data_IF_772188755162
#
_entry.id   IF_772188755162
#
_cell.length_a   1.000
_cell.length_b   1.000
_cell.length_c   1.000
_cell.angle_alpha   90.00
_cell.angle_beta   90.00
_cell.angle_gamma   90.00
#
_symmetry.space_group_name_H-M   'P 1'
#
loop_
_entity.id
_entity.type
_entity.pdbx_description
1 polymer ?
#
# COMPACT_ATOMS: atom_id res chain seq x y z
N UNK A 1 40.80 -2.02 -15.42
CA UNK A 1 40.07 -2.39 -14.22
C UNK A 1 38.73 -1.81 -14.49
N UNK A 2 37.46 -2.88 -14.48
CA UNK A 2 35.92 -2.68 -14.85
C UNK A 2 35.87 -1.98 -13.69
N UNK A 3 35.59 -0.82 -12.92
CA UNK A 3 34.17 -0.43 -12.16
C UNK A 3 32.77 -0.44 -12.49
N UNK A 4 32.67 -1.34 -11.95
CA UNK A 4 31.32 -2.08 -11.67
C UNK A 4 30.98 -1.47 -10.50
N UNK A 5 29.50 -0.12 -11.81
CA UNK A 5 29.20 0.86 -10.67
C UNK A 5 27.73 -0.48 -10.22
N UNK A 6 27.35 -0.78 -9.08
CA UNK A 6 26.78 -1.02 -8.22
C UNK A 6 25.41 -0.15 -8.04
N UNK A 7 24.26 0.16 -8.20
CA UNK A 7 22.95 1.38 -8.50
C UNK A 7 22.79 1.42 -6.83
N UNK A 8 23.20 2.64 -6.69
CA UNK A 8 23.51 3.11 -4.97
C UNK A 8 21.66 3.46 -5.02
N UNK A 9 21.38 2.49 -4.45
CA UNK A 9 19.63 2.40 -4.64
C UNK A 9 19.35 2.78 -2.93
N UNK A 10 19.90 4.14 -2.37
CA UNK A 10 19.09 4.71 -1.40
C UNK A 10 18.17 5.93 -1.65
N UNK A 11 17.46 5.03 -2.03
CA UNK A 11 15.88 6.04 -2.07
C UNK A 11 15.67 5.64 -0.65
N UNK A 12 15.59 6.50 0.54
CA UNK A 12 14.78 6.23 1.53
C UNK A 12 13.37 6.26 1.28
N UNK A 13 12.55 5.37 1.45
CA UNK A 13 11.33 5.45 1.40
C UNK A 13 10.42 6.61 1.93
N UNK A 14 9.69 6.91 1.02
CA UNK A 14 8.68 8.01 1.67
C UNK A 14 7.29 7.29 2.04
N UNK A 15 7.17 8.08 3.46
CA UNK A 15 6.19 7.47 4.23
C UNK A 15 4.98 8.22 4.38
N UNK A 16 4.02 7.68 4.24
CA UNK A 16 2.34 8.57 4.43
C UNK A 16 1.20 8.14 5.30
N UNK A 17 0.27 8.59 5.43
CA UNK A 17 -0.96 8.23 6.34
C UNK A 17 -1.80 8.15 5.44
N UNK A 18 -2.94 7.26 5.32
CA UNK A 18 -4.63 7.36 4.55
C UNK A 18 -5.27 7.23 5.73
N UNK A 19 -6.09 7.56 5.81
CA UNK A 19 -7.54 7.59 6.97
C UNK A 19 -8.61 7.03 5.95
N UNK A 20 -9.08 7.04 6.32
CA UNK A 20 -10.33 6.15 5.29
C UNK A 20 -11.90 6.51 6.21
N UNK A 21 -12.37 7.21 6.64
CA UNK A 21 -13.16 6.94 7.79
C UNK A 21 -14.39 5.76 7.75
N UNK A 22 -14.73 4.98 8.90
CA UNK A 22 -15.35 3.96 8.39
C UNK A 22 -15.00 2.91 8.16
N UNK A 23 -13.67 2.93 7.50
CA UNK A 23 -12.59 1.88 6.94
C UNK A 23 -10.96 2.01 7.08
N UNK A 24 -10.87 2.46 7.71
CA UNK A 24 -9.19 2.24 8.53
C UNK A 24 -8.26 3.11 8.17
N UNK A 25 -7.35 2.91 9.12
CA UNK A 25 -5.74 3.98 9.02
C UNK A 25 -4.78 3.20 8.07
N UNK A 26 -4.63 3.48 6.52
CA UNK A 26 -3.60 3.06 6.38
C UNK A 26 -1.85 3.56 5.94
N UNK A 27 -0.89 3.03 6.11
CA UNK A 27 0.52 3.50 6.44
C UNK A 27 0.88 3.28 4.66
N UNK A 28 1.59 4.20 3.78
CA UNK A 28 1.30 3.97 2.19
C UNK A 28 3.43 4.22 2.10
N UNK A 29 3.97 3.62 2.09
CA UNK A 29 5.27 3.61 1.54
C UNK A 29 6.10 3.49 0.03
N UNK A 30 6.19 4.32 -0.02
CA UNK A 30 6.78 4.69 -1.48
C UNK A 30 8.26 4.21 -1.23
N UNK A 31 8.78 3.52 -2.14
CA UNK A 31 10.71 2.74 -2.62
C UNK A 31 10.23 1.82 -2.95
N UNK A 32 11.68 0.92 -2.81
CA UNK A 32 11.78 -0.46 -3.15
C UNK A 32 12.60 -1.51 -2.10
N UNK A 33 12.48 -0.66 -0.86
CA UNK A 33 13.44 -1.75 0.43
C UNK A 33 12.58 -0.71 1.62
N UNK A 34 11.96 -1.70 2.24
CA UNK A 34 11.49 -1.12 2.74
C UNK A 34 11.87 -2.16 4.41
N UNK A 35 12.32 -1.36 5.95
CA UNK A 35 12.88 -2.36 6.83
C UNK A 35 11.45 -2.38 7.66
N UNK A 36 11.81 -3.76 8.36
CA UNK A 36 10.69 -4.17 8.88
C UNK A 36 11.13 -4.03 10.55
N UNK A 37 10.71 -3.79 11.89
CA UNK A 37 10.90 -4.09 13.07
C UNK A 37 10.02 -4.16 14.05
N UNK A 38 9.99 -3.66 15.07
CA UNK A 38 9.85 -3.65 16.79
C UNK A 38 9.14 -2.07 17.15
N UNK A 39 7.65 -2.06 17.08
CA UNK A 39 7.76 -0.61 17.64
C UNK A 39 8.61 -0.01 18.60
N UNK A 40 8.82 1.53 18.65
CA UNK A 40 9.67 2.12 20.30
C UNK A 40 11.18 1.77 19.98
N UNK A 41 11.59 1.17 18.90
CA UNK A 41 13.41 1.03 18.66
C UNK A 41 13.74 2.70 18.71
N UNK A 42 14.98 2.77 19.22
CA UNK A 42 15.15 4.43 18.34
C UNK A 42 15.74 4.31 17.71
N UNK A 43 15.68 3.42 16.63
CA UNK A 43 16.16 3.35 15.60
C UNK A 43 14.90 3.18 14.42
N UNK A 44 13.92 3.41 14.07
CA UNK A 44 12.55 3.33 13.46
C UNK A 44 12.81 2.31 12.16
N UNK A 45 12.20 1.42 11.96
CA UNK A 45 11.78 0.82 10.98
C UNK A 45 11.04 1.16 10.20
N UNK A 46 10.65 1.13 8.81
CA UNK A 46 9.62 1.74 7.99
C UNK A 46 8.34 0.95 8.41
N UNK A 47 8.33 -0.16 8.66
CA UNK A 47 6.99 -1.00 9.54
C UNK A 47 7.09 -1.45 10.77
N UNK A 48 6.56 -0.92 11.42
CA UNK A 48 6.68 -1.30 12.93
C UNK A 48 5.77 -2.26 13.59
N UNK A 49 5.66 -2.85 14.16
CA UNK A 49 4.95 -3.79 14.86
C UNK A 49 5.02 -4.00 15.91
N UNK A 50 4.08 -3.57 16.97
CA UNK A 50 3.62 -3.61 18.40
C UNK A 50 3.80 -4.81 18.88
N UNK A 51 4.56 -6.08 18.51
CA UNK A 51 4.81 -7.47 19.48
C UNK A 51 6.08 -7.21 19.64
N UNK A 52 6.79 -8.39 19.96
CA UNK A 52 7.70 -9.11 20.29
C UNK A 52 8.91 -9.63 19.32
N UNK A 53 8.54 -8.53 18.22
CA UNK A 53 9.50 -8.75 17.05
C UNK A 53 11.12 -8.13 17.13
N UNK A 54 12.21 -8.64 16.70
CA UNK A 54 13.86 -7.93 16.81
C UNK A 54 13.42 -6.58 16.04
N UNK A 55 14.03 -5.83 16.81
CA UNK A 55 14.15 -4.58 16.87
C UNK A 55 14.48 -3.46 14.99
N UNK A 56 15.17 -4.66 15.06
CA UNK A 56 15.62 -4.32 13.05
C UNK A 56 15.42 -5.61 12.91
N UNK A 57 14.33 -6.32 12.53
CA UNK A 57 14.09 -8.05 11.82
C UNK A 57 14.48 -8.16 10.23
N UNK A 58 14.68 -7.25 9.68
CA UNK A 58 14.79 -7.78 7.82
C UNK A 58 14.46 -6.47 7.21
N UNK A 59 14.17 -6.57 6.06
CA UNK A 59 13.30 -5.75 4.90
C UNK A 59 13.12 -6.51 4.17
N UNK A 60 12.22 -6.25 3.25
CA UNK A 60 11.35 -6.21 2.01
C UNK A 60 11.62 -5.17 1.22
N UNK A 61 12.56 -6.26 -0.28
CA UNK A 61 12.76 -5.62 -1.08
C UNK A 61 11.99 -6.24 -2.69
N UNK A 62 11.51 -4.84 -3.20
CA UNK A 62 10.64 -5.26 -4.64
C UNK A 62 11.50 -5.13 -5.42
N UNK A 63 11.71 -6.50 -6.10
CA UNK A 63 12.46 -6.99 -7.31
C UNK A 63 11.98 -6.89 -8.63
N UNK A 64 11.94 -5.95 -9.23
CA UNK A 64 11.16 -6.38 -11.13
C UNK A 64 9.87 -6.45 -10.36
N UNK A 65 9.06 -7.85 -10.61
CA UNK A 65 7.40 -8.33 -10.47
C UNK A 65 7.27 -8.47 -8.90
N UNK A 66 8.32 -8.96 -8.03
CA UNK A 66 8.51 -9.89 -6.97
C UNK A 66 8.57 -8.77 -6.09
N UNK A 67 8.24 -9.98 -4.24
CA UNK A 67 8.93 -8.97 -3.22
C UNK A 67 9.86 -10.40 -2.73
N UNK A 68 11.35 -9.45 -1.98
CA UNK A 68 12.24 -10.56 -1.43
C UNK A 68 12.28 -10.13 -0.50
N UNK A 69 12.49 -11.23 0.67
CA UNK A 69 12.43 -10.91 2.10
C UNK A 69 14.34 -11.07 2.54
N UNK A 70 14.77 -10.35 3.19
CA UNK A 70 16.15 -10.32 3.41
C UNK A 70 16.14 -10.23 4.88
N UNK A 71 16.80 -10.64 5.40
CA UNK A 71 17.42 -11.01 7.19
C UNK A 71 18.55 -11.08 7.13
N UNK A 72 19.42 -11.03 8.58
CA UNK A 72 20.95 -11.27 8.41
C UNK A 72 20.88 -12.76 8.61
N UNK A 73 20.22 -13.74 9.14
CA UNK A 73 19.72 -15.02 9.92
C UNK A 73 20.12 -16.05 8.44
N UNK A 74 19.38 -15.38 7.45
CA UNK A 74 19.16 -16.42 6.64
C UNK A 74 19.43 -15.47 5.09
N UNK A 75 19.65 -16.31 3.49
CA UNK A 75 19.67 -16.10 2.44
C UNK A 75 18.56 -15.06 2.38
N UNK A 76 18.39 -14.24 0.91
CA UNK A 76 17.51 -13.47 0.43
C UNK A 76 16.03 -14.81 0.17
N UNK A 77 15.16 -14.55 0.29
CA UNK A 77 13.90 -15.39 -0.30
C UNK A 77 12.94 -15.13 -0.48
N UNK A 78 12.11 -15.35 -2.07
CA UNK A 78 10.75 -14.80 -2.32
C UNK A 78 9.93 -14.99 -1.22
N UNK A 79 8.92 -13.74 -1.63
CA UNK A 79 7.72 -13.53 -0.94
C UNK A 79 6.56 -14.09 -1.69
N UNK A 80 6.49 -15.25 -1.49
CA UNK A 80 4.40 -15.71 -2.25
C UNK A 80 3.47 -14.87 -1.72
N UNK A 81 2.71 -14.10 -2.17
CA UNK A 81 1.02 -13.78 -1.64
C UNK A 81 0.51 -14.37 -0.99
N UNK A 82 0.34 -14.38 0.53
CA UNK A 82 -0.77 -14.73 0.89
C UNK A 82 0.24 -15.48 2.00
N UNK A 83 2.02 -16.05 1.83
CA UNK A 83 2.49 -16.12 3.01
C UNK A 83 2.47 -15.45 3.84
N UNK A 84 2.93 -15.99 5.49
CA UNK A 84 3.75 -15.20 6.09
C UNK A 84 4.90 -14.85 6.03
N UNK A 85 5.35 -13.60 5.98
CA UNK A 85 6.62 -13.17 6.27
C UNK A 85 7.77 -13.89 7.55
N UNK A 86 8.40 -14.22 7.01
CA UNK A 86 9.27 -15.42 8.22
C UNK A 86 10.41 -14.66 9.06
N UNK A 87 9.55 -13.63 10.00
CA UNK A 87 9.87 -12.85 10.89
C UNK A 87 9.79 -13.41 12.23
N UNK A 88 11.00 -13.61 13.02
CA UNK A 88 10.39 -13.69 14.65
C UNK A 88 9.66 -13.61 15.54
N UNK A 89 9.36 -14.25 16.15
CA UNK A 89 8.35 -13.86 17.00
C UNK A 89 6.62 -13.52 17.15
N UNK A 90 5.53 -13.85 17.93
CA UNK A 90 4.08 -13.68 18.18
C UNK A 90 3.85 -13.17 16.93
N UNK A 91 4.47 -12.03 16.15
CA UNK A 91 3.62 -11.16 15.54
C UNK A 91 3.38 -12.07 13.66
N UNK A 92 2.27 -12.41 12.93
CA UNK A 92 2.06 -13.17 12.01
C UNK A 92 2.13 -12.44 10.80
N UNK A 93 3.13 -11.76 10.20
CA UNK A 93 3.15 -10.46 8.97
C UNK A 93 3.00 -11.26 7.69
N UNK A 94 1.38 -10.96 6.56
CA UNK A 94 1.25 -11.39 5.12
C UNK A 94 1.25 -10.34 4.88
N UNK A 95 1.63 -11.04 3.17
CA UNK A 95 2.07 -9.98 2.14
C UNK A 95 0.92 -10.32 1.16
N UNK A 96 -0.13 -9.53 0.54
CA UNK A 96 -0.68 -9.55 -0.97
C UNK A 96 -0.60 -8.41 -1.50
N UNK A 97 -0.82 -9.02 -3.24
CA UNK A 97 -0.84 -8.51 -4.06
C UNK A 97 -2.19 -8.58 -4.98
N UNK A 98 -3.54 -7.64 -4.29
CA UNK A 98 -4.97 -7.85 -4.63
C UNK A 98 -5.34 -7.68 -6.47
N UNK A 99 -3.94 -6.70 -6.96
CA UNK A 99 -4.53 -6.21 -8.55
C UNK A 99 -3.25 -6.96 -9.19
N UNK A 100 -4.11 -7.24 -10.55
CA UNK A 100 -3.08 -7.92 -11.53
C UNK A 100 -2.05 -6.58 -12.07
N UNK A 101 -2.93 -5.50 -12.29
CA UNK A 101 -2.43 -3.94 -12.75
C UNK A 101 -1.40 -3.38 -12.08
N UNK A 102 -1.32 -3.49 -10.69
CA UNK A 102 0.21 -2.83 -9.82
C UNK A 102 0.58 -4.09 -9.08
N UNK A 103 1.79 -3.57 -8.68
CA UNK A 103 2.70 -4.21 -7.71
C UNK A 103 2.55 -3.97 -6.43
N UNK A 104 1.22 -2.58 -6.06
CA UNK A 104 1.71 -2.62 -4.92
C UNK A 104 1.06 -3.72 -3.62
N UNK A 105 1.64 -3.82 -2.89
CA UNK A 105 1.68 -5.09 -1.65
C UNK A 105 0.73 -4.22 -0.55
N UNK A 106 -0.53 -5.33 0.08
CA UNK A 106 -0.69 -5.29 0.96
C UNK A 106 0.01 -5.93 1.80
N UNK A 107 0.28 -5.15 3.33
CA UNK A 107 1.05 -5.97 4.48
C UNK A 107 -0.12 -6.21 5.50
N UNK A 108 -0.14 -7.45 6.07
CA UNK A 108 -1.72 -7.27 6.97
C UNK A 108 -0.77 -8.32 8.35
N UNK A 109 -1.48 -7.99 9.72
CA UNK A 109 -0.87 -8.76 10.74
C UNK A 109 -2.42 -9.53 10.61
N UNK A 110 -1.89 -10.63 11.45
CA UNK A 110 -3.09 -11.77 12.01
C UNK A 110 -3.33 -10.81 13.59
N UNK A 111 -4.82 -10.77 13.80
CA UNK A 111 -5.37 -10.16 15.29
C UNK A 111 -4.33 -11.35 16.40
N UNK A 112 -4.25 -10.67 17.52
CA UNK A 112 -4.80 -9.43 17.78
C UNK A 112 -3.51 -8.64 17.67
N UNK A 113 -2.67 -8.60 16.91
CA UNK A 113 -1.20 -7.58 16.27
C UNK A 113 -1.57 -6.65 15.73
N UNK A 114 -1.25 -5.38 16.05
CA UNK A 114 -1.30 -4.30 15.24
C UNK A 114 -0.02 -3.35 14.62
N UNK A 115 0.16 -2.69 13.66
CA UNK A 115 0.63 -1.70 13.19
C UNK A 115 0.71 -0.60 14.30
N UNK A 116 2.12 0.31 14.40
CA UNK A 116 1.90 1.48 15.09
C UNK A 116 1.24 2.62 14.64
N UNK A 117 1.30 3.50 15.31
CA UNK A 117 0.40 4.79 14.42
C UNK A 117 -0.62 4.82 14.28
N UNK A 118 -1.87 3.94 14.73
CA UNK A 118 -3.43 3.24 14.34
C UNK A 118 -3.57 2.74 13.26
N UNK A 119 -2.11 1.88 12.53
CA UNK A 119 -2.36 1.70 11.19
C UNK A 119 -2.84 0.16 10.98
N UNK A 120 -3.71 0.49 10.40
CA UNK A 120 -4.62 -1.00 10.28
C UNK A 120 -3.82 -1.91 8.89
N UNK A 121 -3.27 -1.52 8.42
CA UNK A 121 -2.49 -2.30 6.77
C UNK A 121 -1.60 -0.88 6.44
N UNK A 122 -0.57 -1.72 6.12
CA UNK A 122 0.64 -0.85 5.21
C UNK A 122 0.34 -1.58 3.51
N UNK A 123 0.73 -0.09 3.17
CA UNK A 123 0.83 -0.35 1.15
C UNK A 123 1.87 -0.16 1.20
N UNK A 124 2.95 -1.49 0.65
CA UNK A 124 3.74 -0.85 -0.30
C UNK A 124 3.72 -0.88 -1.58
N UNK A 125 3.48 0.41 -1.62
CA UNK A 125 3.27 1.74 -2.54
C UNK A 125 4.29 1.43 -4.52
N UNK A 126 3.59 1.12 -5.25
CA UNK A 126 4.52 0.46 -6.83
C UNK A 126 3.52 1.95 -7.53
N UNK A 127 2.96 1.56 -8.66
CA UNK A 127 2.34 2.42 -9.57
C UNK A 127 1.03 2.98 -8.77
N UNK A 128 0.35 2.32 -8.34
CA UNK A 128 -1.08 2.39 -8.25
C UNK A 128 -1.61 1.87 -7.00
N UNK A 129 -2.50 2.72 -6.07
CA UNK A 129 -3.49 1.96 -5.31
C UNK A 129 -4.71 2.23 -5.78
N UNK A 130 -5.58 1.23 -5.62
CA UNK A 130 -7.06 0.72 -5.80
C UNK A 130 -7.97 0.75 -4.73
N UNK A 131 -8.74 1.73 -4.45
CA UNK A 131 -9.61 2.01 -3.20
C UNK A 131 -11.05 1.83 -3.85
N UNK A 132 -11.71 0.76 -3.40
CA UNK A 132 -13.36 0.65 -3.60
C UNK A 132 -13.67 -0.29 -2.81
N UNK A 133 -15.07 -0.82 -3.27
CA UNK A 133 -15.46 -1.97 -2.63
C UNK A 133 -15.23 -3.56 -3.43
N UNK A 134 -14.49 -4.25 -4.31
CA UNK A 134 -14.59 -4.87 -5.04
C UNK A 134 -13.10 -5.95 -4.06
N UNK A 135 -12.57 -6.81 -4.39
CA UNK A 135 -11.61 -7.89 -3.20
C UNK A 135 -10.69 -7.77 -3.89
N UNK A 136 -10.32 -7.28 -5.71
CA UNK A 136 -9.42 -7.05 -6.35
C UNK A 136 -8.65 -5.35 -6.29
N UNK A 137 -9.44 -4.73 -4.82
CA UNK A 137 -8.99 -3.14 -4.14
C UNK A 137 -7.70 -3.55 -3.11
N UNK A 138 -6.56 -2.52 -3.17
CA UNK A 138 -5.82 -2.57 -2.47
C UNK A 138 -6.19 -2.47 -1.09
N UNK A 139 -7.36 -1.05 -1.27
CA UNK A 139 -8.15 -0.56 0.29
C UNK A 139 -9.35 -1.08 -0.15
N UNK A 140 -9.83 -2.22 0.50
CA UNK A 140 -11.40 -2.47 0.46
C UNK A 140 -12.24 -1.36 1.06
N UNK A 141 -12.79 -0.35 0.61
CA UNK A 141 -13.65 0.20 1.11
C UNK A 141 -15.10 -0.05 0.60
N UNK A 142 -16.39 -0.63 1.45
CA UNK A 142 -17.44 -1.03 0.53
C UNK A 142 -18.42 0.13 1.10
N UNK A 143 -18.00 1.11 1.50
CA UNK A 143 -19.63 2.56 1.45
C UNK A 143 -18.97 3.13 -0.03
N UNK A 144 -17.80 3.01 -0.92
CA UNK A 144 -17.49 3.02 -2.03
C UNK A 144 -18.48 2.87 -2.99
N UNK A 145 -19.41 3.35 -3.55
CA UNK A 145 -20.08 2.51 -5.10
C UNK A 145 -19.30 2.26 -6.14
N UNK A 146 -18.08 2.48 -6.39
CA UNK A 146 -16.87 2.26 -7.58
C UNK A 146 -15.81 2.34 -6.98
N UNK A 147 -14.73 1.86 -7.72
CA UNK A 147 -13.24 1.82 -7.44
C UNK A 147 -12.35 3.39 -7.98
N UNK A 148 -11.88 3.60 -7.05
CA UNK A 148 -10.52 4.70 -7.51
C UNK A 148 -9.50 4.26 -7.49
N UNK A 149 -8.70 4.91 -8.18
CA UNK A 149 -6.87 4.95 -8.74
C UNK A 149 -6.35 5.91 -7.64
N UNK A 150 -5.67 6.48 -7.15
CA UNK A 150 -4.53 6.97 -6.16
C UNK A 150 -3.63 6.60 -6.47
N UNK A 151 -2.69 7.66 -7.00
CA UNK A 151 -1.26 7.72 -7.79
C UNK A 151 -0.58 8.81 -7.22
N UNK A 152 0.55 8.06 -6.80
CA UNK A 152 1.96 9.35 -6.13
C UNK A 152 2.69 9.18 -7.45
N UNK A 153 2.86 10.62 -7.99
CA UNK A 153 3.99 11.16 -8.86
C UNK A 153 4.09 12.50 -9.06
N UNK A 154 5.39 13.11 -8.43
CA UNK A 154 6.24 14.04 -8.20
C UNK A 154 5.78 14.55 -6.93
N UNK A 155 6.09 13.18 -5.73
CA UNK A 155 5.65 14.21 -4.48
C UNK A 155 4.29 14.22 -3.80
N UNK A 156 3.46 13.56 -5.19
CA UNK A 156 2.16 14.08 -4.63
C UNK A 156 0.90 13.13 -5.32
N UNK A 157 0.18 12.99 -4.04
CA UNK A 157 -0.87 11.75 -4.53
C UNK A 157 -2.23 12.43 -5.46
N UNK A 158 -2.45 11.99 -6.23
CA UNK A 158 -3.76 12.38 -7.13
C UNK A 158 -4.63 10.84 -7.03
N UNK A 159 -5.66 11.53 -7.05
CA UNK A 159 -7.00 10.49 -6.82
C UNK A 159 -8.16 10.78 -8.49
N UNK A 160 -8.28 9.49 -8.84
CA UNK A 160 -8.94 9.83 -10.12
C UNK A 160 -9.93 8.60 -9.68
N UNK A 161 -11.36 8.76 -10.39
CA UNK A 161 -12.45 7.22 -10.24
C UNK A 161 -12.04 6.59 -11.63
N UNK A 162 -11.99 5.35 -11.28
CA UNK A 162 -11.54 4.32 -12.46
C UNK A 162 -12.76 4.27 -13.17
N UNK A 163 -12.49 4.48 -14.42
CA UNK A 163 -13.47 4.26 -15.42
C UNK A 163 -14.08 2.69 -15.31
N UNK A 164 -15.46 2.90 -15.14
CA UNK A 164 -16.28 1.80 -14.82
C UNK A 164 -16.34 0.51 -16.09
N UNK A 165 -15.41 -0.13 -15.78
CA UNK A 165 -15.28 -1.49 -17.37
C UNK A 165 -16.96 -1.62 -17.25
N UNK A 166 -16.63 -2.66 -18.54
CA UNK A 166 -18.05 -3.06 -19.28
C UNK A 166 -18.85 -3.94 -18.35
N UNK A 167 -19.64 -2.99 -17.35
CA UNK A 167 -20.69 -3.51 -16.77
C UNK A 167 -21.35 -4.81 -17.39
N UNK A 168 -21.54 -6.13 -17.17
CA UNK A 168 -22.53 -6.94 -17.38
C UNK A 168 -23.97 -6.55 -17.72
N UNK A 169 -24.64 -5.27 -17.99
CA UNK A 169 -25.53 -4.56 -18.41
C UNK A 169 -26.36 -5.21 -19.44
N UNK A 170 -27.21 -6.34 -19.34
CA UNK A 170 -28.56 -7.25 -20.14
C UNK A 170 -28.86 -5.96 -21.24
N UNK A 171 -28.23 -6.07 -22.43
CA UNK A 171 -28.66 -5.18 -23.61
C UNK A 171 -29.34 -4.77 -23.84
N UNK A 172 -30.59 -3.41 -23.26
CA UNK A 172 -31.01 -2.61 -23.46
C UNK A 172 -30.87 -1.33 -22.62
N UNK A 173 -30.42 -0.23 -22.89
CA UNK A 173 -30.04 1.08 -22.84
C UNK A 173 -28.66 1.59 -23.92
N UNK A 174 -28.95 1.82 -25.23
CA UNK A 174 -27.94 2.71 -25.52
C UNK A 174 -28.68 4.19 -25.31
N UNK A 175 -27.58 4.70 -24.03
CA UNK A 175 -28.15 6.38 -23.78
C UNK A 175 -26.89 7.06 -23.92
N UNK A 176 -26.45 8.13 -24.27
CA UNK A 176 -25.39 9.05 -24.67
C UNK A 176 -24.34 8.76 -23.79
N UNK A 177 -22.95 8.20 -24.89
CA UNK A 177 -21.91 9.07 -24.52
C UNK A 177 -21.63 10.31 -24.04
N UNK A 178 -21.79 10.98 -23.05
CA UNK A 178 -20.89 12.08 -22.40
C UNK A 178 -19.37 11.50 -22.15
N UNK A 179 -18.23 12.26 -22.37
CA UNK A 179 -16.96 12.38 -21.93
C UNK A 179 -17.55 13.26 -20.60
N UNK A 180 -18.00 12.15 -19.59
CA UNK A 180 -17.57 12.69 -18.45
C UNK A 180 -16.07 13.09 -18.16
N UNK A 181 -15.11 13.93 -18.50
CA UNK A 181 -14.10 14.07 -18.13
C UNK A 181 -13.65 13.85 -16.70
N UNK A 182 -13.15 13.23 -16.33
CA UNK A 182 -13.02 12.52 -14.91
C UNK A 182 -11.70 12.83 -14.27
N UNK A 183 -11.46 14.25 -13.64
CA UNK A 183 -10.31 15.00 -13.30
C UNK A 183 -9.30 13.93 -12.22
N UNK A 184 -8.13 14.51 -12.40
CA UNK A 184 -7.35 14.04 -11.30
C UNK A 184 -7.25 15.28 -10.25
N UNK A 185 -8.11 14.34 -8.90
CA UNK A 185 -8.07 15.45 -7.83
C UNK A 185 -6.97 15.41 -7.14
N UNK A 186 -6.05 16.53 -7.23
CA UNK A 186 -4.87 16.41 -6.00
C UNK A 186 -5.44 15.98 -4.42
N UNK A 187 -4.57 15.27 -3.59
CA UNK A 187 -4.54 15.22 -2.58
C UNK A 187 -3.60 16.18 -1.57
N UNK A 188 -3.97 16.44 -0.82
CA UNK A 188 -2.89 17.15 0.02
C UNK A 188 -2.62 17.44 1.71
N UNK A 189 -1.59 17.59 2.10
CA UNK A 189 -1.61 17.33 3.55
C UNK A 189 -2.64 17.63 4.80
N UNK A 190 -3.34 18.18 4.53
CA UNK A 190 -4.17 19.23 5.40
C UNK A 190 -5.75 19.39 4.40
N UNK A 191 -6.13 18.31 3.23
CA UNK A 191 -7.68 18.56 2.94
C UNK A 191 -7.90 17.06 3.04
N UNK A 192 -9.41 17.60 3.64
CA UNK A 192 -10.23 16.23 3.83
C UNK A 192 -10.71 16.63 2.68
N UNK A 193 -10.83 15.04 1.41
CA UNK A 193 -11.54 14.64 0.73
C UNK A 193 -12.83 14.08 0.99
N UNK A 194 -14.08 14.16 0.67
CA UNK A 194 -15.05 13.93 0.11
C UNK A 194 -15.69 12.81 -0.90
N UNK A 195 -16.28 11.87 -1.27
CA UNK A 195 -16.02 10.57 -2.17
C UNK A 195 -17.53 9.67 -1.44
N UNK A 196 -18.52 9.60 -2.14
CA UNK A 196 -19.46 8.58 -1.95
C UNK A 196 -19.98 8.99 -0.40
N UNK A 197 -20.03 9.96 0.52
CA UNK A 197 -20.07 10.34 1.70
C UNK A 197 -18.76 10.27 2.63
N UNK A 198 -17.76 9.24 1.83
CA UNK A 198 -16.80 8.36 2.87
C UNK A 198 -15.51 9.82 2.69
N UNK A 199 -15.37 10.32 3.80
CA UNK A 199 -13.94 11.19 4.06
C UNK A 199 -12.89 10.55 3.70
N UNK A 200 -11.33 11.30 3.29
CA UNK A 200 -10.84 10.51 2.94
C UNK A 200 -9.36 11.62 3.29
N UNK A 201 -8.43 11.43 4.20
CA UNK A 201 -7.68 12.63 4.47
C UNK A 201 -5.99 11.87 4.54
N UNK A 202 -4.85 12.54 3.48
CA UNK A 202 -3.45 12.26 3.90
C UNK A 202 -2.43 12.62 3.61
N UNK A 203 -1.60 12.17 4.60
CA UNK A 203 -0.85 13.03 5.29
C UNK A 203 0.63 12.56 5.18
N UNK A 204 1.83 13.18 5.89
CA UNK A 204 3.01 12.48 6.01
C UNK A 204 3.55 11.49 7.14
N UNK A 205 4.01 10.96 7.26
CA UNK A 205 4.47 9.97 8.12
C UNK A 205 5.22 10.27 9.14
#
# INVERSE_FOLDING_TARGET
MNVTTEPQTNAQASAWRLWIDGCGGFGLLVGNSFTLGQAGSPQPADVRVRADWPRQAGKIVRSENDYLWHCREMPASLLVPGQVVPVAGSAQLQIHVPSSLSQTAVLTLQPPHRFDDHIDRMLLVDQTILIGPEASNHIRCRQLEQSFLLVYRNGHWKLRQRPSGPQNVPAKQELKKQPQANPWIRLTETQSIVIDEVAMMIEPA
#
